data_IF_295521360720
#
_entry.id   IF_295521360720
#
_cell.length_a   1.000
_cell.length_b   1.000
_cell.length_c   1.000
_cell.angle_alpha   90.00
_cell.angle_beta   90.00
_cell.angle_gamma   90.00
#
_symmetry.space_group_name_H-M   'P 1'
#
loop_
_entity.id
_entity.type
_entity.pdbx_description
1 polymer ?
#
# COMPACT_ATOMS: atom_id res chain seq x y z
N UNK A 1 1.01 21.36 6.91
CA UNK A 1 1.98 20.40 5.99
C UNK A 1 1.96 18.80 6.65
N UNK A 2 1.64 17.60 5.86
CA UNK A 2 1.81 16.45 6.10
C UNK A 2 3.29 16.44 5.99
N UNK A 3 3.64 16.18 7.31
CA UNK A 3 5.37 16.23 7.81
C UNK A 3 5.87 14.94 6.53
N UNK A 4 5.26 13.77 6.11
CA UNK A 4 5.86 12.21 5.69
C UNK A 4 7.00 12.70 4.62
N UNK A 5 6.77 13.54 4.26
CA UNK A 5 7.77 14.69 2.94
C UNK A 5 9.27 14.51 3.48
N UNK A 6 9.36 15.13 4.68
CA UNK A 6 10.28 15.68 5.67
C UNK A 6 11.13 14.10 6.40
N UNK A 7 10.68 13.01 6.30
CA UNK A 7 10.57 11.78 6.81
C UNK A 7 11.70 10.67 5.63
N UNK A 8 11.26 11.75 4.33
CA UNK A 8 12.21 10.80 3.03
C UNK A 8 13.79 10.63 3.21
N UNK A 9 14.57 9.61 3.46
CA UNK A 9 15.44 9.31 2.88
C UNK A 9 16.37 9.95 4.48
N UNK A 10 15.57 9.67 5.56
CA UNK A 10 16.20 9.88 6.85
C UNK A 10 15.69 8.64 7.55
N UNK A 11 15.41 8.06 7.75
CA UNK A 11 14.74 7.16 9.07
C UNK A 11 13.66 6.07 8.32
N UNK A 12 13.15 4.74 8.77
CA UNK A 12 12.35 3.64 8.58
C UNK A 12 10.95 4.15 9.52
N UNK A 13 10.25 4.06 8.20
CA UNK A 13 8.90 3.76 8.41
C UNK A 13 8.08 2.61 8.11
N UNK A 14 7.01 2.16 9.32
CA UNK A 14 6.41 0.98 8.87
C UNK A 14 4.51 1.23 8.41
N UNK A 15 4.23 0.92 7.64
CA UNK A 15 3.40 0.96 7.45
C UNK A 15 2.09 -0.20 7.90
N UNK A 16 1.34 0.21 8.50
CA UNK A 16 -0.26 -0.89 9.04
C UNK A 16 -0.47 -1.86 8.33
N UNK A 17 -0.65 -2.94 8.41
CA UNK A 17 -1.18 -4.18 7.93
C UNK A 17 -2.46 -3.75 7.51
N UNK A 18 -3.38 -4.16 6.30
CA UNK A 18 -4.54 -4.49 5.96
C UNK A 18 -5.34 -4.40 7.34
N UNK A 19 -6.45 -3.93 7.19
CA UNK A 19 -7.77 -4.03 8.18
C UNK A 19 -8.01 -5.61 7.78
N UNK A 20 -8.52 -5.99 6.47
CA UNK A 20 -9.34 -7.27 6.11
C UNK A 20 -8.99 -8.28 6.89
N UNK A 21 -7.57 -8.81 7.18
CA UNK A 21 -8.01 -10.26 7.62
C UNK A 21 -7.82 -9.61 9.19
N UNK A 22 -8.43 -8.91 10.09
CA UNK A 22 -9.15 -8.67 10.83
C UNK A 22 -10.01 -8.54 10.94
N UNK A 23 -11.06 -7.90 10.46
CA UNK A 23 -12.41 -8.02 9.94
C UNK A 23 -13.01 -9.40 9.54
N UNK A 24 -12.00 -9.93 8.97
CA UNK A 24 -12.54 -11.29 8.54
C UNK A 24 -12.88 -12.25 9.49
N UNK A 25 -11.92 -12.03 10.23
CA UNK A 25 -11.77 -13.06 12.08
C UNK A 25 -12.91 -12.77 12.76
N UNK A 26 -13.51 -11.08 12.66
CA UNK A 26 -14.48 -11.21 13.08
C UNK A 26 -16.00 -11.59 12.39
N UNK A 27 -16.13 -12.55 10.84
CA UNK A 27 -17.32 -12.72 10.42
C UNK A 27 -17.61 -11.86 9.34
N UNK A 28 -17.05 -10.85 9.35
CA UNK A 28 -16.92 -9.75 7.79
C UNK A 28 -16.85 -10.31 6.47
N UNK A 29 -17.89 -10.24 5.38
CA UNK A 29 -17.56 -10.50 4.33
C UNK A 29 -16.80 -9.91 3.64
N UNK A 30 -14.98 -9.80 3.92
CA UNK A 30 -14.52 -8.25 2.81
C UNK A 30 -14.19 -8.34 1.74
N UNK A 31 -14.91 -9.41 0.82
CA UNK A 31 -14.69 -9.37 -0.70
C UNK A 31 -16.33 -8.55 -0.99
N UNK A 32 -17.47 -7.83 0.20
CA UNK A 32 -18.37 -7.38 -0.61
C UNK A 32 -18.84 -6.15 0.75
N UNK A 33 -18.06 -6.66 1.82
CA UNK A 33 -18.43 -5.29 2.99
C UNK A 33 -17.38 -4.57 3.61
N UNK A 34 -16.48 -4.67 3.06
CA UNK A 34 -14.95 -4.03 3.45
C UNK A 34 -15.45 -2.04 3.20
N UNK A 35 -16.03 -1.63 2.09
CA UNK A 35 -16.63 -0.27 2.14
C UNK A 35 -17.48 -0.19 2.84
N UNK A 36 -18.55 -0.83 3.09
CA UNK A 36 -19.20 -0.67 4.03
C UNK A 36 -19.05 -0.64 5.63
N UNK A 37 -18.01 -1.52 6.22
CA UNK A 37 -17.65 -1.23 6.92
C UNK A 37 -16.94 0.02 7.81
N UNK A 38 -16.41 1.12 6.85
CA UNK A 38 -16.30 2.08 7.23
C UNK A 38 -17.75 2.85 7.38
N UNK A 39 -18.93 3.39 7.17
CA UNK A 39 -20.04 3.63 7.22
C UNK A 39 -20.88 3.12 8.06
N UNK A 40 -21.03 1.77 8.28
CA UNK A 40 -22.10 0.63 8.97
C UNK A 40 -21.23 0.68 10.82
N UNK A 41 -19.88 0.15 10.64
CA UNK A 41 -19.09 -0.42 11.46
C UNK A 41 -17.90 0.33 11.87
N UNK A 42 -17.59 1.83 11.93
CA UNK A 42 -16.43 2.29 12.51
C UNK A 42 -15.62 2.04 12.74
N UNK A 43 -16.64 1.34 14.55
CA UNK A 43 -15.37 1.17 15.65
C UNK A 43 -14.66 -0.32 15.64
N UNK A 44 -15.55 -1.11 14.53
CA UNK A 44 -14.74 -1.86 14.36
C UNK A 44 -13.42 -1.93 13.12
N UNK A 45 -13.93 -1.29 12.67
CA UNK A 45 -12.22 -0.66 11.59
C UNK A 45 -11.47 0.29 12.78
N UNK A 46 -11.84 0.86 13.29
CA UNK A 46 -11.00 1.58 14.43
C UNK A 46 -10.32 0.53 15.20
N UNK A 47 -10.68 -0.45 15.36
CA UNK A 47 -10.05 -1.79 16.65
C UNK A 47 -9.16 -2.17 15.80
N UNK A 48 -9.39 -2.69 14.61
CA UNK A 48 -8.68 -3.31 13.66
C UNK A 48 -7.15 -2.46 13.07
N UNK A 49 -7.43 -1.28 13.10
CA UNK A 49 -5.90 0.00 12.88
C UNK A 49 -5.60 -0.10 14.60
N UNK A 50 -6.27 0.29 15.43
CA UNK A 50 -5.89 0.57 16.80
C UNK A 50 -4.83 -0.85 17.14
N UNK A 51 -5.24 -1.94 16.79
CA UNK A 51 -3.78 -2.91 16.85
C UNK A 51 -2.60 -2.83 16.00
N UNK A 52 -2.87 -2.10 14.85
CA UNK A 52 -1.89 -1.72 14.41
C UNK A 52 -0.89 -0.76 15.19
N UNK A 53 -1.42 0.24 15.36
CA UNK A 53 -1.05 1.57 16.18
C UNK A 53 -0.40 0.52 17.48
N UNK A 54 -1.13 0.16 18.49
CA UNK A 54 -0.59 -0.89 19.25
C UNK A 54 0.73 -1.48 19.16
N UNK A 55 0.73 -2.48 18.38
CA UNK A 55 1.99 -2.66 17.12
C UNK A 55 3.02 -2.19 17.14
N UNK A 56 3.43 -0.56 16.85
CA UNK A 56 3.81 0.93 16.58
C UNK A 56 3.99 0.88 15.56
N UNK A 57 3.24 0.37 14.47
CA UNK A 57 3.05 1.53 13.38
C UNK A 57 2.84 2.50 12.83
N UNK A 58 4.12 3.09 12.36
CA UNK A 58 4.10 4.66 12.53
C UNK A 58 3.12 5.73 11.25
N UNK A 59 3.06 4.60 10.40
CA UNK A 59 1.76 4.78 9.46
C UNK A 59 0.57 4.28 9.26
N UNK A 60 -0.66 4.65 9.66
CA UNK A 60 -1.95 4.29 9.36
C UNK A 60 -2.23 4.17 8.27
N UNK A 61 -2.95 3.05 7.58
CA UNK A 61 -3.51 3.08 6.25
C UNK A 61 -4.72 3.08 6.46
N UNK A 62 -5.52 4.15 5.75
CA UNK A 62 -6.76 4.29 5.71
C UNK A 62 -7.65 3.39 5.35
N UNK A 63 -8.92 2.68 5.56
CA UNK A 63 -9.53 1.36 4.95
C UNK A 63 -10.71 2.31 3.77
N UNK A 64 -9.88 2.78 2.43
CA UNK A 64 -10.44 3.56 1.45
C UNK A 64 -9.86 2.91 0.30
N UNK A 65 -9.24 1.62 0.10
CA UNK A 65 -8.75 1.39 -1.23
C UNK A 65 -9.76 0.74 -2.78
N UNK A 66 -11.01 1.25 -2.33
CA UNK A 66 -12.23 0.67 -3.29
C UNK A 66 -12.83 2.07 -3.14
N UNK A 67 -12.30 3.50 -3.08
CA UNK A 67 -13.08 4.70 -2.89
C UNK A 67 -13.12 5.15 -4.37
N UNK A 68 -12.78 4.61 -5.52
CA UNK A 68 -12.78 5.22 -6.74
C UNK A 68 -14.54 4.80 -7.41
N UNK A 69 -15.43 5.69 -7.83
CA UNK A 69 -16.31 5.50 -8.48
C UNK A 69 -16.92 3.91 -8.83
N UNK A 70 -16.06 3.70 -10.33
CA UNK A 70 -16.56 2.25 -10.07
C UNK A 70 -16.64 1.63 -9.36
N UNK A 71 -15.84 1.12 -8.45
CA UNK A 71 -15.49 0.50 -7.14
C UNK A 71 -17.11 0.39 -6.47
N UNK A 72 -17.25 1.69 -5.80
CA UNK A 72 -18.30 1.83 -5.14
C UNK A 72 -19.36 1.38 -5.79
N UNK A 73 -19.66 1.80 -7.31
CA UNK A 73 -20.58 1.57 -8.34
C UNK A 73 -20.68 0.29 -8.19
N UNK A 74 -20.53 -1.15 -7.52
CA UNK A 74 -20.79 -2.62 -7.74
C UNK A 74 -21.41 -2.37 -6.33
N UNK A 75 -21.72 -1.53 -5.59
CA UNK A 75 -21.98 -1.73 -4.35
C UNK A 75 -23.14 -0.31 -3.93
N UNK A 76 -23.50 0.09 -4.89
CA UNK A 76 -24.39 1.25 -4.93
C UNK A 76 -24.42 2.27 -3.84
N UNK A 77 -23.06 2.66 -3.86
CA UNK A 77 -22.48 3.55 -3.13
C UNK A 77 -21.41 4.82 -3.56
N UNK A 78 -21.75 4.99 -5.38
CA UNK A 78 -20.55 5.57 -6.17
C UNK A 78 -20.54 7.17 -6.01
N UNK A 79 -21.85 7.76 -5.28
CA UNK A 79 -21.86 9.25 -4.71
C UNK A 79 -21.09 8.94 -2.96
N UNK A 80 -20.99 8.26 -2.41
CA UNK A 80 -20.81 7.74 -1.45
C UNK A 80 -19.07 8.07 -0.78
N UNK A 81 -18.11 8.61 -2.00
CA UNK A 81 -16.69 8.43 -1.29
C UNK A 81 -16.29 8.86 -0.42
N UNK A 82 -16.89 10.58 -0.62
CA UNK A 82 -16.67 11.58 0.33
C UNK A 82 -16.86 11.20 1.82
N UNK A 83 -17.61 10.45 2.21
CA UNK A 83 -18.64 9.58 3.35
C UNK A 83 -17.18 8.72 4.17
N UNK A 84 -17.25 8.14 2.70
CA UNK A 84 -16.18 6.98 3.44
C UNK A 84 -14.80 7.20 3.71
N UNK A 85 -14.24 8.07 2.86
CA UNK A 85 -12.91 9.10 3.29
C UNK A 85 -12.77 9.82 4.65
N UNK A 86 -13.78 10.22 4.55
CA UNK A 86 -14.03 11.08 5.93
C UNK A 86 -14.23 9.92 7.23
N UNK A 87 -15.21 9.43 7.08
CA UNK A 87 -15.00 8.05 8.05
C UNK A 87 -14.05 7.48 8.24
N UNK A 88 -13.25 7.46 7.41
CA UNK A 88 -11.81 6.13 7.56
C UNK A 88 -10.72 7.00 7.93
N UNK A 89 -10.92 8.71 7.89
CA UNK A 89 -9.89 9.47 8.58
C UNK A 89 -9.97 9.45 9.40
N UNK A 90 -11.38 9.78 10.16
CA UNK A 90 -11.56 10.75 11.39
C UNK A 90 -11.42 9.72 12.09
N UNK A 91 -11.70 8.24 11.85
CA UNK A 91 -11.30 6.37 12.52
C UNK A 91 -9.80 6.69 12.64
N UNK A 92 -8.62 6.76 11.67
CA UNK A 92 -7.48 6.66 11.39
C UNK A 92 -6.71 7.92 12.43
N UNK A 93 -7.45 9.24 12.52
CA UNK A 93 -6.77 10.47 13.07
C UNK A 93 -6.79 10.19 14.64
N UNK A 94 -8.22 9.62 15.27
CA UNK A 94 -8.44 9.49 16.68
C UNK A 94 -7.43 8.51 17.41
N UNK A 95 -6.90 7.82 16.68
CA UNK A 95 -5.81 6.64 17.13
C UNK A 95 -4.01 7.64 16.79
N UNK A 96 -3.68 9.00 16.78
CA UNK A 96 -2.46 10.15 16.30
C UNK A 96 -1.70 8.76 15.99
N UNK A 97 -2.00 8.46 14.81
CA UNK A 97 -0.30 7.80 14.26
C UNK A 97 0.39 8.79 13.99
N UNK A 98 1.46 8.51 13.37
CA UNK A 98 2.53 9.64 12.91
C UNK A 98 2.49 10.11 12.09
N UNK A 99 1.93 9.60 10.37
CA UNK A 99 1.41 9.31 9.63
C UNK A 99 0.15 8.55 9.16
N UNK A 100 -0.63 9.81 8.35
CA UNK A 100 -2.44 8.89 8.02
C UNK A 100 -2.24 8.87 6.07
N UNK A 101 -1.90 7.35 5.98
CA UNK A 101 -2.48 7.45 4.52
C UNK A 101 -4.05 7.05 4.07
N UNK A 102 -4.26 7.88 2.59
CA UNK A 102 -5.25 7.10 2.04
C UNK A 102 -4.98 6.31 0.65
N UNK A 103 -5.32 4.85 0.80
CA UNK A 103 -5.29 3.70 0.06
C UNK A 103 -6.15 4.06 -0.96
N UNK A 104 -5.87 4.05 -2.29
CA UNK A 104 -6.73 3.79 -3.91
C UNK A 104 -6.04 2.79 -4.45
N UNK A 105 -6.92 1.68 -4.82
CA UNK A 105 -6.74 0.64 -5.35
C UNK A 105 -7.19 0.68 -6.59
N UNK A 106 -6.86 -0.27 -7.73
CA UNK A 106 -7.18 -0.43 -9.14
C UNK A 106 -8.85 0.17 -9.47
N UNK A 107 -9.44 0.79 -10.25
CA UNK A 107 -10.73 1.00 -10.01
C UNK A 107 -11.36 -0.09 -10.77
N UNK A 108 -10.79 -0.83 -11.65
CA UNK A 108 -11.22 -2.26 -12.38
C UNK A 108 -12.23 -2.36 -13.59
N UNK A 109 -11.81 -0.98 -14.24
CA UNK A 109 -12.76 -0.61 -15.52
C UNK A 109 -11.92 -1.20 -16.59
N UNK A 110 -11.92 -1.73 -17.58
CA UNK A 110 -11.60 -2.34 -18.94
C UNK A 110 -11.00 -0.76 -19.03
N UNK A 111 -8.94 -1.16 -19.33
CA UNK A 111 -8.58 -0.13 -20.30
C UNK A 111 -8.08 -0.13 -21.34
N UNK A 112 -8.58 0.48 -22.63
CA UNK A 112 -8.03 -0.03 -24.06
C UNK A 112 -7.30 1.03 -24.55
N UNK A 113 -5.62 1.39 -23.97
CA UNK A 113 -4.81 2.02 -24.22
C UNK A 113 -4.32 3.17 -25.28
N UNK A 114 -5.33 2.77 -26.31
CA UNK A 114 -5.47 3.23 -27.86
C UNK A 114 -6.88 3.96 -28.00
N UNK A 115 -7.60 3.77 -27.04
CA UNK A 115 -9.29 4.63 -26.41
C UNK A 115 -8.61 5.65 -26.02
N UNK A 116 -8.88 7.39 -26.90
CA UNK A 116 -8.67 8.54 -25.72
C UNK A 116 -9.83 8.69 -24.65
N UNK A 117 -11.09 7.92 -24.87
CA UNK A 117 -12.32 8.20 -24.27
C UNK A 117 -11.83 6.94 -23.07
N UNK A 118 -11.32 5.72 -23.05
CA UNK A 118 -10.97 4.60 -21.76
C UNK A 118 -10.12 5.06 -20.94
N UNK A 119 -9.21 6.12 -21.85
CA UNK A 119 -8.19 6.66 -20.79
C UNK A 119 -8.30 7.88 -20.17
N UNK A 120 -9.67 8.32 -20.99
CA UNK A 120 -9.68 9.38 -19.65
C UNK A 120 -10.66 8.96 -18.77
N UNK A 121 -11.35 8.34 -19.02
CA UNK A 121 -12.46 7.47 -17.96
C UNK A 121 -11.81 6.65 -16.74
N UNK A 122 -11.04 6.01 -17.11
CA UNK A 122 -10.10 5.62 -16.15
C UNK A 122 -9.52 6.49 -15.34
N UNK A 123 -8.90 7.71 -16.32
CA UNK A 123 -8.09 8.80 -15.24
C UNK A 123 -9.39 9.73 -14.37
N UNK A 124 -9.79 9.91 -14.71
CA UNK A 124 -11.13 10.18 -14.05
C UNK A 124 -11.95 9.60 -12.26
N UNK A 125 -11.50 8.03 -12.86
CA UNK A 125 -11.90 7.07 -11.97
C UNK A 125 -10.89 7.76 -10.44
N UNK A 126 -10.08 8.09 -10.45
CA UNK A 126 -9.08 8.65 -9.58
C UNK A 126 -8.61 9.65 -9.30
N UNK A 127 -9.15 10.32 -10.32
CA UNK A 127 -9.25 11.63 -10.11
C UNK A 127 -10.69 12.52 -8.74
N UNK A 128 -11.37 11.77 -9.25
CA UNK A 128 -12.78 11.35 -8.67
C UNK A 128 -12.61 11.29 -6.98
N UNK A 129 -12.00 9.99 -6.95
CA UNK A 129 -11.25 9.07 -5.56
C UNK A 129 -10.51 10.31 -5.05
N UNK A 130 -9.72 11.50 -5.62
CA UNK A 130 -9.08 11.65 -4.82
C UNK A 130 -9.65 13.17 -4.78
N UNK A 131 -10.10 13.85 -4.99
CA UNK A 131 -11.38 15.14 -4.78
C UNK A 131 -11.84 14.60 -3.39
N UNK A 132 -12.79 13.34 -3.58
CA UNK A 132 -13.40 12.90 -2.12
C UNK A 132 -12.40 12.98 -1.05
N UNK A 133 -10.98 13.47 -0.94
CA UNK A 133 -10.26 13.86 0.18
C UNK A 133 -10.08 15.35 0.35
N UNK A 134 -10.72 16.23 -0.51
CA UNK A 134 -10.63 17.56 -0.45
C UNK A 134 -11.01 18.04 1.29
N UNK A 135 -10.38 18.91 1.54
CA UNK A 135 -10.74 19.56 2.88
C UNK A 135 -9.89 18.53 4.17
N UNK A 136 -9.37 17.41 3.62
CA UNK A 136 -9.35 16.40 4.87
C UNK A 136 -7.75 16.38 5.20
N UNK A 137 -7.45 15.85 6.42
CA UNK A 137 -6.00 16.07 6.34
C UNK A 137 -5.72 14.19 6.02
N UNK A 138 -4.21 14.37 5.35
CA UNK A 138 -4.01 12.83 5.00
C UNK A 138 -2.31 13.66 4.50
N UNK A 139 -1.76 12.24 4.80
CA UNK A 139 -0.07 13.00 4.65
C UNK A 139 0.15 12.28 3.17
N UNK A 140 0.18 11.31 2.69
CA UNK A 140 0.02 10.81 1.29
C UNK A 140 -1.11 9.79 0.98
N UNK A 141 -1.33 10.28 -1.10
CA UNK A 141 -1.97 8.78 -1.46
C UNK A 141 -1.08 7.87 -1.41
N UNK A 142 -1.68 6.52 -1.58
CA UNK A 142 -0.82 5.46 -1.63
C UNK A 142 -1.87 4.73 -2.40
N UNK A 143 -1.54 4.89 -3.78
CA UNK A 143 -1.69 4.03 -4.58
C UNK A 143 -1.16 2.34 -4.66
N UNK A 144 -2.33 1.23 -4.76
CA UNK A 144 -1.75 0.18 -4.04
C UNK A 144 -2.02 -1.14 -4.66
N UNK A 145 -1.91 -2.25 -4.89
CA UNK A 145 -2.40 -3.43 -5.65
C UNK A 145 -2.49 -3.43 -7.04
N UNK A 146 -1.43 -2.58 -7.94
CA UNK A 146 -1.64 -2.63 -9.31
C UNK A 146 -1.27 -3.25 -10.13
N UNK A 147 -2.00 -4.45 -10.75
CA UNK A 147 -1.32 -5.72 -11.76
C UNK A 147 -0.64 -5.20 -12.99
N UNK A 148 -0.70 -3.74 -13.76
CA UNK A 148 -0.47 -3.41 -14.93
C UNK A 148 0.19 -2.14 -15.03
N UNK A 149 1.13 -1.72 -15.74
CA UNK A 149 1.35 -0.41 -15.91
C UNK A 149 0.42 0.50 -16.29
N UNK A 150 -0.32 0.44 -17.17
CA UNK A 150 -1.18 0.90 -17.74
C UNK A 150 -2.18 1.61 -17.15
N UNK A 151 -2.86 0.91 -15.99
CA UNK A 151 -3.87 0.95 -15.05
C UNK A 151 -3.05 1.91 -13.90
N UNK A 152 -1.92 1.85 -13.74
CA UNK A 152 -0.62 3.04 -12.58
C UNK A 152 -0.54 4.31 -13.01
N UNK A 153 -0.76 4.22 -14.37
CA UNK A 153 -0.39 5.11 -15.26
C UNK A 153 -1.79 6.56 -15.05
N UNK A 154 -3.24 5.78 -15.28
CA UNK A 154 -4.10 6.41 -15.07
C UNK A 154 -4.36 6.84 -13.63
N UNK A 155 -3.80 6.44 -13.12
CA UNK A 155 -4.14 6.32 -11.18
C UNK A 155 -3.06 7.74 -10.97
N UNK A 156 -1.57 7.58 -11.32
CA UNK A 156 -1.21 8.57 -10.99
C UNK A 156 -0.90 9.78 -11.69
N UNK A 157 -2.12 9.79 -12.94
CA UNK A 157 -1.95 11.02 -13.54
C UNK A 157 -3.68 11.59 -13.04
N UNK A 158 -4.36 10.74 -12.67
CA UNK A 158 -5.57 11.26 -12.06
C UNK A 158 -5.69 12.13 -10.45
N UNK A 159 -4.57 11.41 -10.25
CA UNK A 159 -4.57 11.69 -8.32
C UNK A 159 -3.64 13.22 -8.93
N UNK A 160 -2.69 12.95 -9.41
CA UNK A 160 -1.49 14.46 -9.95
C UNK A 160 -2.45 15.36 -10.46
N UNK A 161 -3.52 14.99 -10.85
CA UNK A 161 -4.21 16.51 -11.76
C UNK A 161 -5.24 17.23 -10.36
N UNK A 162 -5.33 16.77 -9.37
CA UNK A 162 -6.43 17.45 -8.71
C UNK A 162 -5.25 17.69 -6.76
N UNK A 163 -4.33 17.02 -7.13
CA UNK A 163 -3.31 17.03 -5.56
C UNK A 163 -2.23 17.03 -5.45
N UNK A 164 -1.25 17.75 -4.92
CA UNK A 164 -0.09 17.93 -4.87
C UNK A 164 0.56 17.36 -3.92
N UNK A 165 -0.49 16.70 -3.08
CA UNK A 165 0.37 15.96 -1.82
C UNK A 165 1.26 14.63 -2.44
N UNK A 166 2.18 14.16 -1.29
CA UNK A 166 2.75 12.62 -1.76
C UNK A 166 2.07 11.61 -2.34
N UNK A 167 2.69 11.01 -3.11
CA UNK A 167 1.88 9.38 -3.53
C UNK A 167 2.97 9.00 -3.68
N UNK A 168 2.45 7.71 -3.20
CA UNK A 168 2.90 6.16 -2.88
C UNK A 168 2.91 5.20 -3.89
N UNK A 169 3.13 4.84 -4.76
CA UNK A 169 3.06 3.75 -5.76
C UNK A 169 3.65 2.70 -4.90
N UNK A 170 2.92 1.37 -5.97
CA UNK A 170 3.36 -0.04 -5.71
C UNK A 170 2.25 -1.02 -6.58
N UNK A 171 3.24 -1.60 -7.15
CA UNK A 171 2.47 -2.82 -7.69
C UNK A 171 2.33 -4.30 -7.81
N UNK A 172 2.12 -5.07 -7.69
CA UNK A 172 1.96 -6.49 -7.40
C UNK A 172 2.92 -7.60 -8.13
N UNK A 173 3.87 -7.86 -7.46
CA UNK A 173 4.77 -8.46 -8.21
C UNK A 173 5.49 -10.11 -7.78
N UNK A 174 5.06 -11.05 -8.75
CA UNK A 174 5.58 -12.39 -8.69
C UNK A 174 7.07 -12.25 -8.06
N UNK A 175 7.30 -14.05 -8.10
CA UNK A 175 8.75 -14.52 -7.60
C UNK A 175 9.40 -14.41 -8.61
N UNK A 176 9.60 -14.45 -9.98
CA UNK A 176 9.66 -13.68 -11.11
C UNK A 176 10.19 -12.19 -11.77
N UNK A 177 9.73 -11.91 -11.11
CA UNK A 177 9.45 -9.89 -11.49
C UNK A 177 8.27 -9.66 -12.36
N UNK A 178 7.10 -10.43 -12.78
CA UNK A 178 6.40 -10.01 -13.34
C UNK A 178 5.21 -9.75 -12.52
N UNK A 179 4.32 -8.61 -13.34
CA UNK A 179 3.24 -8.09 -12.91
C UNK A 179 2.16 -9.10 -12.69
N UNK A 180 0.99 -8.74 -11.75
CA UNK A 180 -0.11 -9.79 -12.01
C UNK A 180 -0.54 -10.32 -13.51
N UNK A 181 -0.38 -9.22 -14.56
CA UNK A 181 -1.41 -9.18 -15.66
C UNK A 181 -0.02 -10.34 -16.71
N UNK A 182 0.98 -10.71 -16.14
CA UNK A 182 1.74 -11.79 -16.79
C UNK A 182 2.31 -11.64 -17.96
N UNK A 183 2.72 -10.27 -18.58
CA UNK A 183 3.24 -9.92 -19.30
C UNK A 183 4.30 -8.51 -19.19
N UNK A 184 4.19 -7.74 -18.04
CA UNK A 184 4.91 -6.72 -17.82
C UNK A 184 5.49 -6.83 -16.50
N UNK A 185 7.10 -6.32 -16.35
CA UNK A 185 7.88 -6.65 -15.43
C UNK A 185 7.61 -5.55 -14.37
N UNK A 186 8.51 -5.60 -13.34
CA UNK A 186 8.93 -4.65 -12.32
C UNK A 186 9.39 -3.62 -12.98
N UNK A 187 10.09 -3.54 -13.99
CA UNK A 187 10.90 -2.69 -14.67
C UNK A 187 9.59 -1.71 -15.66
N UNK A 188 9.02 -2.23 -16.12
CA UNK A 188 7.76 -1.42 -16.76
C UNK A 188 7.32 -0.65 -15.90
N UNK A 189 6.92 -1.02 -14.49
CA UNK A 189 5.97 -0.60 -14.24
C UNK A 189 6.93 0.70 -13.34
N UNK A 190 8.11 0.17 -12.90
CA UNK A 190 9.01 1.67 -12.16
C UNK A 190 9.31 3.02 -13.44
N UNK A 191 9.13 2.27 -14.40
CA UNK A 191 9.50 3.22 -15.77
C UNK A 191 7.86 4.59 -15.48
N UNK A 192 7.12 4.06 -15.63
CA UNK A 192 5.89 4.52 -15.12
C UNK A 192 5.72 5.48 -13.86
N UNK A 193 6.25 4.59 -12.66
CA UNK A 193 6.42 5.47 -11.43
C UNK A 193 6.91 6.55 -11.44
N UNK A 194 8.13 6.27 -12.41
CA UNK A 194 8.95 7.58 -12.49
C UNK A 194 8.96 8.64 -13.38
N UNK A 195 8.52 8.43 -14.72
CA UNK A 195 7.61 9.59 -15.74
C UNK A 195 7.13 9.84 -15.04
N UNK A 196 5.64 9.78 -14.11
CA UNK A 196 4.77 10.08 -13.61
C UNK A 196 4.81 10.63 -12.02
N UNK A 197 6.29 10.68 -11.75
CA UNK A 197 6.53 11.52 -10.08
C UNK A 197 6.13 11.02 -9.52
N UNK A 198 5.95 9.74 -8.77
CA UNK A 198 5.44 8.67 -8.05
C UNK A 198 6.65 9.64 -6.75
N UNK A 199 6.16 9.90 -5.30
CA UNK A 199 6.92 10.30 -4.30
C UNK A 199 7.60 9.06 -3.87
N UNK A 200 7.50 7.68 -3.42
CA UNK A 200 8.12 6.71 -3.30
C UNK A 200 7.48 5.64 -4.41
N UNK A 201 8.49 5.15 -4.34
CA UNK A 201 8.27 3.30 -5.57
C UNK A 201 8.20 2.35 -4.60
N UNK A 202 7.13 1.64 -5.05
CA UNK A 202 6.91 0.21 -3.91
C UNK A 202 6.52 -1.09 -5.31
N UNK A 203 6.85 -1.91 -4.28
CA UNK A 203 5.91 -3.24 -4.60
C UNK A 203 5.90 -4.15 -3.82
N UNK A 204 4.68 -4.89 -3.89
CA UNK A 204 4.32 -5.66 -3.04
C UNK A 204 4.39 -7.63 -3.47
N UNK A 205 4.82 -8.52 -2.65
CA UNK A 205 5.57 -9.80 -3.14
C UNK A 205 5.17 -10.73 -2.24
N UNK A 206 4.57 -12.06 -3.00
CA UNK A 206 4.43 -13.19 -2.08
C UNK A 206 5.94 -13.88 -2.21
N UNK A 207 6.63 -13.79 -2.47
CA UNK A 207 8.15 -14.17 -3.15
C UNK A 207 8.57 -14.28 -2.06
N UNK A 208 9.39 -15.62 -1.71
CA UNK A 208 11.06 -15.81 -0.95
C UNK A 208 11.76 -14.25 -0.60
N UNK A 209 12.51 -14.43 0.69
CA UNK A 209 12.69 -12.93 1.14
C UNK A 209 14.27 -13.03 0.13
N UNK A 210 14.90 -13.44 -0.52
CA UNK A 210 16.08 -13.43 -1.29
C UNK A 210 15.70 -12.38 -2.39
N UNK A 211 14.35 -12.62 -2.95
CA UNK A 211 13.62 -12.17 -4.41
C UNK A 211 13.18 -10.72 -4.22
N UNK A 212 12.79 -10.87 -2.70
CA UNK A 212 12.36 -9.24 -2.43
C UNK A 212 13.24 -8.60 -2.13
N UNK A 213 14.55 -8.76 -1.68
CA UNK A 213 15.75 -7.87 -1.38
C UNK A 213 16.23 -8.11 -2.56
N UNK A 214 16.42 -8.90 -4.11
CA UNK A 214 16.88 -8.07 -5.35
C UNK A 214 15.77 -7.41 -6.09
N UNK A 215 14.47 -7.58 -5.99
CA UNK A 215 13.23 -6.12 -5.81
C UNK A 215 13.57 -4.97 -5.18
N UNK A 216 13.88 -5.21 -4.25
CA UNK A 216 13.96 -4.00 -3.52
C UNK A 216 15.40 -3.38 -4.20
N UNK A 217 16.47 -4.13 -4.09
CA UNK A 217 17.59 -3.52 -4.83
C UNK A 217 17.89 -2.88 -6.32
N UNK A 218 16.35 -3.31 -7.17
CA UNK A 218 16.41 -3.44 -8.14
C UNK A 218 15.31 -2.19 -8.34
N UNK A 219 14.42 -1.51 -7.16
CA UNK A 219 13.48 -0.21 -7.19
C UNK A 219 14.65 0.96 -6.57
N UNK A 220 16.02 0.58 -5.98
CA UNK A 220 16.15 1.74 -5.21
C UNK A 220 17.29 2.14 -6.25
N UNK A 221 17.73 1.20 -7.33
CA UNK A 221 18.40 1.75 -8.28
C UNK A 221 17.57 2.41 -9.34
N UNK A 222 16.63 3.01 -9.16
CA UNK A 222 15.73 3.11 -10.36
C UNK A 222 15.78 4.65 -10.27
N UNK A 223 16.50 5.50 -9.40
CA UNK A 223 16.40 6.43 -8.71
C UNK A 223 16.67 7.28 -7.80
N UNK A 224 16.89 8.46 -7.27
CA UNK A 224 16.63 8.76 -5.69
C UNK A 224 15.49 9.03 -5.07
N UNK A 225 14.76 7.61 -5.31
CA UNK A 225 13.54 8.04 -4.68
C UNK A 225 13.40 7.05 -2.88
N UNK A 226 12.58 7.23 -2.27
CA UNK A 226 12.33 6.34 -1.30
C UNK A 226 11.88 4.97 -1.47
N UNK A 227 12.25 3.74 -1.18
CA UNK A 227 11.80 2.23 -1.46
C UNK A 227 10.21 1.97 -0.58
N UNK A 228 9.13 1.34 -0.67
CA UNK A 228 8.34 0.99 -0.03
C UNK A 228 8.64 -0.86 -0.78
N UNK A 229 8.59 -1.10 0.46
CA UNK A 229 8.49 -3.16 0.26
C UNK A 229 7.13 -3.38 0.82
N UNK A 230 6.68 -3.98 0.27
CA UNK A 230 5.71 -4.95 0.68
C UNK A 230 5.66 -6.42 1.03
N UNK A 231 5.76 -7.15 1.79
CA UNK A 231 5.84 -8.23 2.04
C UNK A 231 4.42 -9.40 2.08
N UNK A 232 3.86 -9.61 0.77
CA UNK A 232 2.32 -10.93 0.93
C UNK A 232 2.57 -12.17 1.72
N UNK A 233 2.27 -11.77 3.00
CA UNK A 233 1.97 -13.22 3.94
C UNK A 233 0.39 -13.80 3.20
N UNK A 234 0.90 -15.46 3.00
CA UNK A 234 -0.15 -16.18 2.56
C UNK A 234 -1.33 -16.74 3.97
N UNK A 235 -2.26 -17.09 3.70
CA UNK A 235 -3.37 -18.25 4.22
C UNK A 235 -2.31 -18.45 5.73
N UNK A 236 -2.56 -17.98 6.96
CA UNK A 236 -1.78 -19.07 8.09
C UNK A 236 -2.04 -20.53 8.13
N UNK A 237 -1.16 -21.45 7.96
CA UNK A 237 -1.37 -22.74 8.10
C UNK A 237 -1.01 -22.98 9.70
N UNK A 238 -1.96 -23.57 10.57
CA UNK A 238 -1.10 -23.74 11.76
C UNK A 238 -0.39 -25.15 11.90
N UNK A 239 -0.26 -25.34 10.77
CA UNK A 239 0.30 -26.81 10.71
C UNK A 239 2.00 -27.14 10.12
N UNK A 240 2.24 -25.60 9.38
CA UNK A 240 3.65 -25.24 9.08
C UNK A 240 4.54 -24.56 9.91
N UNK A 241 5.52 -24.61 9.78
CA UNK A 241 6.61 -25.08 11.32
C UNK A 241 7.67 -24.28 10.76
N UNK A 242 7.93 -24.06 9.05
CA UNK A 242 8.90 -23.22 8.78
C UNK A 242 8.98 -22.60 7.44
N UNK A 243 9.45 -21.97 6.72
CA UNK A 243 9.41 -20.88 5.66
C UNK A 243 9.35 -22.00 4.16
N UNK A 244 8.37 -22.33 3.36
CA UNK A 244 8.23 -22.39 2.43
C UNK A 244 8.19 -21.92 1.08
N UNK A 245 8.84 -21.89 0.12
CA UNK A 245 9.00 -20.57 -0.87
C UNK A 245 7.19 -20.61 -1.27
N UNK A 246 6.50 -21.33 -1.48
CA UNK A 246 4.59 -20.96 -1.22
C UNK A 246 4.28 -19.61 -0.36
N UNK A 247 4.58 -20.34 1.09
CA UNK A 247 4.39 -19.41 2.10
C UNK A 247 5.74 -18.89 3.31
N UNK A 248 6.77 -17.91 2.81
CA UNK A 248 7.87 -17.92 3.37
C UNK A 248 7.45 -17.08 4.27
N UNK A 249 6.51 -16.52 4.65
CA UNK A 249 6.27 -15.42 5.68
C UNK A 249 5.43 -16.28 6.88
N UNK A 250 5.35 -17.29 7.27
CA UNK A 250 4.10 -18.30 7.61
C UNK A 250 4.07 -17.81 9.19
N UNK A 251 5.03 -16.77 9.64
CA UNK A 251 4.78 -16.16 11.27
C UNK A 251 5.53 -14.92 10.98
N UNK A 252 5.33 -14.19 11.88
CA UNK A 252 5.77 -12.95 12.07
C UNK A 252 7.68 -12.75 12.58
N UNK A 253 7.83 -13.43 13.20
CA UNK A 253 9.19 -13.71 13.50
C UNK A 253 9.80 -13.61 12.16
N UNK A 254 9.99 -14.52 11.27
CA UNK A 254 10.33 -14.24 9.80
C UNK A 254 10.72 -12.61 9.06
N UNK A 255 9.65 -11.70 9.64
CA UNK A 255 9.59 -10.65 9.45
C UNK A 255 10.64 -9.77 10.17
N UNK A 256 11.34 -9.78 11.41
CA UNK A 256 12.54 -9.63 11.96
C UNK A 256 13.53 -9.52 11.04
N UNK A 257 14.23 -10.43 10.95
CA UNK A 257 15.22 -10.63 9.86
C UNK A 257 14.93 -9.96 8.57
N UNK A 258 13.76 -10.44 7.74
CA UNK A 258 13.24 -9.59 6.80
C UNK A 258 13.70 -8.16 6.87
N UNK A 259 12.70 -7.76 7.71
CA UNK A 259 13.36 -5.91 7.72
C UNK A 259 14.66 -5.54 7.79
N UNK A 260 15.68 -5.90 8.16
CA UNK A 260 17.08 -5.79 8.35
C UNK A 260 17.37 -5.85 7.17
N UNK A 261 17.22 -7.10 6.40
CA UNK A 261 17.79 -7.16 4.89
C UNK A 261 17.27 -6.65 3.85
N UNK A 262 15.78 -6.24 3.75
CA UNK A 262 15.27 -5.52 3.31
C UNK A 262 15.38 -3.68 3.53
N UNK A 263 16.31 -3.44 4.40
CA UNK A 263 16.53 -2.01 5.05
C UNK A 263 18.09 -1.83 4.37
N UNK A 264 18.74 -2.94 4.49
CA UNK A 264 20.13 -2.97 3.92
C UNK A 264 20.18 -2.81 2.15
N UNK A 265 18.97 -3.61 1.74
CA UNK A 265 18.66 -3.17 0.21
C UNK A 265 18.35 -1.86 -0.05
N UNK A 266 18.11 -1.06 0.90
CA UNK A 266 17.41 0.21 0.43
C UNK A 266 15.83 0.65 0.79
N UNK A 267 15.42 -0.30 1.40
CA UNK A 267 14.12 -0.10 1.77
C UNK A 267 14.07 1.12 2.71
N UNK A 268 12.98 1.95 2.56
CA UNK A 268 12.71 3.44 3.99
C UNK A 268 11.47 2.52 4.43
N UNK A 269 10.11 2.01 3.64
CA UNK A 269 9.42 2.29 4.35
C UNK A 269 8.92 0.43 3.91
N UNK A 270 8.24 -0.25 4.80
CA UNK A 270 8.03 -2.10 5.50
C UNK A 270 6.84 -2.12 5.75
N UNK A 271 6.11 -2.58 4.90
CA UNK A 271 4.62 -3.48 5.50
C UNK A 271 4.95 -4.63 5.29
N UNK A 272 3.83 -5.31 6.34
CA UNK A 272 3.14 -7.06 6.24
C UNK A 272 2.11 -7.00 5.22
N UNK A 273 1.68 -7.28 4.21
CA UNK A 273 0.28 -7.53 3.80
C UNK A 273 -0.79 -8.74 3.54
N UNK A 274 -1.29 -8.44 2.48
CA UNK A 274 -2.44 -10.02 2.12
C UNK A 274 -3.06 -10.54 3.50
N UNK A 275 -2.48 -11.98 3.87
CA UNK A 275 -3.21 -12.41 5.24
C UNK A 275 -2.27 -12.18 6.65
N UNK A 276 -1.70 -10.82 6.66
CA UNK A 276 -0.82 -10.36 8.00
C UNK A 276 -1.85 -9.73 8.73
N UNK A 277 -1.55 -9.99 10.13
CA UNK A 277 -1.99 -9.65 11.40
C UNK A 277 -1.16 -8.40 11.87
N UNK A 278 -1.87 -7.35 12.58
CA UNK A 278 -0.94 -6.37 13.10
C UNK A 278 0.38 -7.07 14.27
N UNK A 279 0.00 -8.34 14.27
CA UNK A 279 1.60 -8.84 15.16
C UNK A 279 3.29 -8.85 13.89
N UNK A 280 2.55 -9.20 12.52
CA UNK A 280 3.69 -8.83 11.67
C UNK A 280 4.16 -7.34 11.41
N UNK A 281 3.27 -6.50 11.51
CA UNK A 281 3.75 -4.84 11.80
C UNK A 281 4.62 -4.74 12.87
N UNK A 282 4.04 -5.61 14.12
CA UNK A 282 5.20 -5.10 15.41
C UNK A 282 6.14 -5.85 14.99
N UNK A 283 6.77 -7.10 14.16
CA UNK A 283 7.64 -7.86 14.19
C UNK A 283 8.66 -6.53 12.96
N UNK A 284 7.87 -5.77 11.94
CA UNK A 284 8.93 -5.12 11.03
C UNK A 284 8.95 -3.58 12.56
N UNK A 285 8.30 -3.04 12.81
CA UNK A 285 8.94 -2.20 14.02
C UNK A 285 9.70 -2.40 14.74
N UNK A 286 9.88 -3.84 15.58
CA UNK A 286 10.63 -4.27 16.35
C UNK A 286 12.24 -3.81 15.66
N UNK A 287 12.14 -4.14 14.35
CA UNK A 287 13.72 -4.36 13.66
C UNK A 287 14.08 -3.48 13.07
N UNK A 288 13.29 -2.28 12.39
CA UNK A 288 13.30 -1.30 11.95
C UNK A 288 13.44 0.23 12.90
N UNK A 289 12.61 -0.11 13.22
CA UNK A 289 12.13 1.56 14.49
C UNK A 289 13.58 2.01 14.99
N UNK A 290 13.82 3.34 15.22
CA UNK A 290 14.85 4.38 15.39
C UNK A 290 16.00 4.01 14.18
N UNK A 291 16.03 3.38 13.45
CA UNK A 291 17.10 2.77 12.39
C UNK A 291 16.92 4.39 11.28
N UNK A 292 18.10 4.79 10.54
CA UNK A 292 17.96 5.28 9.57
C UNK A 292 18.43 4.31 8.22
N UNK A 293 17.43 5.19 7.18
CA UNK A 293 17.61 4.59 6.17
C UNK A 293 18.60 4.10 5.34
N UNK A 294 18.87 3.44 4.71
CA UNK A 294 20.17 2.75 4.01
C UNK A 294 20.40 3.33 2.89
N UNK A 295 20.85 4.12 1.95
CA UNK A 295 21.08 4.87 1.06
C UNK A 295 22.42 4.28 -0.28
N UNK A 296 21.84 3.11 -0.64
CA UNK A 296 22.47 2.69 -1.85
C UNK A 296 22.75 3.65 -2.79
N UNK A 297 22.30 4.50 -3.29
CA UNK A 297 22.12 5.23 -4.56
C UNK A 297 23.44 6.31 -4.15
N UNK A 298 23.59 7.01 -2.72
CA UNK A 298 24.62 7.66 -2.74
C UNK A 298 26.42 7.45 -2.27
N UNK A 299 26.65 7.31 -3.23
CA UNK A 299 28.07 7.02 -3.01
C UNK A 299 28.78 7.86 -1.67
N UNK A 300 29.47 7.60 -0.60
CA UNK A 300 30.19 8.01 0.24
C UNK A 300 31.08 8.83 0.15
#
# INVERSE_FOLDING_TARGET
MPDIALRFHKDMLVLSSPVAPVLARQGFDVEHDLEFANLVEPETVRDALRLNKMAGAQCLVANTANITPARLAHRGMEDRAEEVVRTGLAVAHELKPQHVLVEIGPCGLPLDPTSKSSLNENRDQYARAARSCDGQALDAFFLNGFGNPADLKCALMGVRQVSGAPVFASVDVDAAGMLSDGRHTLEDALAVMVEYEASVLGFATPAPLEQAVTFARRVAGAGPFPVLVQLVVREHNPKQGDATPENPYYCPDVLVSAATQLRAAGAQFLRAAGAATPAYAGALVAASEGFDVVRPDVED
#
